data_IF_903585409817
#
_entry.id   IF_903585409817
#
_cell.length_a   1.000
_cell.length_b   1.000
_cell.length_c   1.000
_cell.angle_alpha   90.00
_cell.angle_beta   90.00
_cell.angle_gamma   90.00
#
_symmetry.space_group_name_H-M   'P 1'
#
loop_
_entity.id
_entity.type
_entity.pdbx_description
1 polymer ?
#
# COMPACT_ATOMS: atom_id res chain seq x y z
N UNK A 1 -3.58 -11.29 -4.67
CA UNK A 1 -2.88 -10.42 -4.49
C UNK A 1 -2.24 -8.95 -3.94
N UNK A 2 -2.69 -9.28 -2.70
CA UNK A 2 -2.57 -8.23 -1.23
C UNK A 2 -1.08 -7.91 -1.09
N UNK A 3 -0.69 -9.41 -1.81
CA UNK A 3 1.44 -8.68 -1.79
C UNK A 3 1.64 -7.61 -2.46
N UNK A 4 0.80 -6.88 -3.16
CA UNK A 4 1.12 -6.16 -4.13
C UNK A 4 0.89 -4.12 -3.59
N UNK A 5 1.79 -3.91 -2.66
CA UNK A 5 1.61 -2.88 -1.78
C UNK A 5 2.46 -1.87 -2.78
N UNK A 6 2.10 -0.45 -3.67
CA UNK A 6 3.22 0.19 -4.33
C UNK A 6 3.62 1.12 -2.90
N UNK A 7 5.01 1.41 -3.26
CA UNK A 7 5.52 2.69 -1.90
C UNK A 7 5.69 3.95 -2.99
N UNK A 8 5.66 5.09 -2.66
CA UNK A 8 5.74 6.28 -3.18
C UNK A 8 7.21 6.56 -2.51
N UNK A 9 8.15 6.94 -3.66
CA UNK A 9 9.79 7.35 -3.34
C UNK A 9 9.23 8.66 -2.35
N UNK A 10 8.96 9.76 -2.56
CA UNK A 10 9.02 10.81 -2.06
C UNK A 10 7.73 11.31 -1.53
N UNK A 11 7.58 11.37 -0.24
CA UNK A 11 7.00 11.89 0.84
C UNK A 11 8.08 13.00 1.90
N UNK A 12 7.36 13.53 2.31
CA UNK A 12 7.57 14.87 3.03
C UNK A 12 8.01 14.55 4.56
N UNK A 13 9.27 14.42 4.59
CA UNK A 13 9.97 13.56 5.93
C UNK A 13 9.71 14.66 6.81
N UNK A 14 9.21 15.03 7.62
CA UNK A 14 9.16 16.07 8.60
C UNK A 14 8.16 15.61 10.18
N UNK A 15 8.54 16.01 11.32
CA UNK A 15 7.23 15.59 12.15
C UNK A 15 6.12 16.59 11.96
N UNK A 16 4.89 15.53 12.23
CA UNK A 16 3.60 16.32 11.51
C UNK A 16 3.18 16.74 10.43
N UNK A 17 4.18 16.35 9.34
CA UNK A 17 3.55 16.66 7.91
C UNK A 17 2.86 15.43 7.58
N UNK A 18 2.74 14.49 8.11
CA UNK A 18 1.16 13.16 8.20
C UNK A 18 1.19 12.83 6.58
N UNK A 19 3.46 12.75 6.10
CA UNK A 19 3.78 12.15 4.88
C UNK A 19 3.35 12.37 3.70
N UNK A 20 2.97 13.81 3.98
CA UNK A 20 2.38 14.26 2.57
C UNK A 20 3.08 13.97 0.96
N UNK A 21 2.26 13.93 0.09
CA UNK A 21 3.14 13.58 -1.01
C UNK A 21 3.75 14.83 -1.87
N UNK A 22 5.04 14.39 -2.07
CA UNK A 22 5.59 14.97 -3.06
C UNK A 22 5.43 14.63 -4.90
N UNK A 23 4.50 15.03 -5.64
CA UNK A 23 4.27 14.53 -6.64
C UNK A 23 5.70 13.97 -7.22
N UNK A 24 5.13 12.57 -8.28
CA UNK A 24 6.52 11.93 -9.36
C UNK A 24 6.84 13.26 -10.30
N UNK A 25 5.51 13.90 -10.82
CA UNK A 25 5.66 15.08 -11.33
C UNK A 25 6.93 16.03 -11.31
N UNK A 26 7.57 15.94 -9.72
CA UNK A 26 8.50 16.68 -9.61
C UNK A 26 9.68 16.58 -10.04
N UNK A 27 10.01 14.82 -9.90
CA UNK A 27 10.99 13.92 -10.39
C UNK A 27 11.37 14.36 -11.88
N UNK A 28 9.70 14.37 -12.78
CA UNK A 28 9.48 14.28 -14.43
C UNK A 28 10.16 15.59 -14.64
N UNK A 29 9.66 16.79 -13.61
CA UNK A 29 10.48 18.08 -13.99
C UNK A 29 12.03 18.35 -13.81
N UNK A 30 12.31 16.82 -13.51
CA UNK A 30 14.12 17.19 -13.41
C UNK A 30 14.46 17.23 -11.80
N UNK A 31 13.79 17.30 -11.22
CA UNK A 31 14.34 17.64 -9.66
C UNK A 31 15.04 16.55 -8.87
N UNK A 32 16.33 16.00 -8.77
CA UNK A 32 17.29 15.27 -8.25
C UNK A 32 17.01 14.49 -6.49
N UNK A 33 17.45 13.63 -6.41
CA UNK A 33 17.26 12.51 -5.30
C UNK A 33 18.87 12.72 -4.94
N UNK A 34 19.02 13.60 -3.58
CA UNK A 34 20.48 13.82 -3.02
C UNK A 34 20.80 13.07 -1.84
N UNK A 35 21.92 12.65 -1.13
CA UNK A 35 22.33 12.57 0.01
C UNK A 35 22.34 14.05 0.82
N UNK A 36 22.50 13.82 1.99
CA UNK A 36 23.01 15.05 3.16
C UNK A 36 23.83 15.83 2.60
N UNK A 37 24.60 15.38 1.94
CA UNK A 37 26.19 16.14 1.30
C UNK A 37 25.58 16.38 -0.18
N UNK A 38 24.66 16.47 -0.75
CA UNK A 38 24.22 17.21 -1.78
C UNK A 38 24.84 15.83 -3.16
N UNK A 39 25.29 14.46 -3.03
CA UNK A 39 25.22 13.81 -3.75
C UNK A 39 24.06 13.54 -4.90
N UNK A 40 24.44 13.43 -5.67
CA UNK A 40 22.93 12.87 -6.77
C UNK A 40 23.47 11.42 -6.59
N UNK A 41 22.52 10.21 -6.34
CA UNK A 41 22.63 8.75 -5.90
C UNK A 41 21.87 7.99 -6.94
N UNK A 42 21.19 8.34 -7.50
CA UNK A 42 20.01 8.19 -8.19
C UNK A 42 20.76 7.18 -9.33
N UNK A 43 21.49 7.74 -10.02
CA UNK A 43 22.22 7.19 -11.15
C UNK A 43 23.06 5.73 -10.96
N UNK A 44 23.87 5.48 -9.58
CA UNK A 44 24.15 4.32 -9.05
C UNK A 44 23.65 3.44 -9.13
N UNK A 45 21.84 3.49 -9.20
CA UNK A 45 20.96 2.62 -8.66
C UNK A 45 20.30 1.88 -10.28
N UNK A 46 20.68 2.99 -11.45
CA UNK A 46 19.53 2.91 -12.50
C UNK A 46 19.67 3.71 -13.74
N UNK A 47 20.00 3.50 -14.84
CA UNK A 47 20.12 4.48 -16.04
C UNK A 47 19.70 5.65 -16.14
N UNK A 48 17.74 5.66 -16.02
CA UNK A 48 16.83 6.58 -15.91
C UNK A 48 16.91 7.64 -14.62
N UNK A 49 17.79 7.06 -13.86
CA UNK A 49 17.95 7.67 -12.67
C UNK A 49 16.87 7.70 -11.90
N UNK A 50 15.84 9.62 -11.67
CA UNK A 50 14.80 9.72 -11.09
C UNK A 50 13.61 9.31 -11.76
N UNK A 51 13.82 9.39 -13.12
CA UNK A 51 12.62 8.66 -14.01
C UNK A 51 12.44 6.98 -14.02
N UNK A 52 13.44 6.33 -13.32
CA UNK A 52 12.99 4.94 -13.32
C UNK A 52 11.51 4.60 -12.21
N UNK A 53 11.47 3.37 -12.54
CA UNK A 53 9.65 2.94 -11.63
C UNK A 53 9.81 3.19 -10.57
N UNK A 54 8.96 3.64 -9.91
CA UNK A 54 8.56 4.02 -8.52
C UNK A 54 9.32 2.79 -7.62
N UNK A 55 8.62 1.62 -7.65
CA UNK A 55 9.38 0.39 -6.95
C UNK A 55 11.29 0.28 -7.14
N UNK A 56 11.90 0.52 -7.95
CA UNK A 56 13.07 1.14 -8.28
C UNK A 56 13.80 2.15 -7.39
N UNK A 57 12.95 3.20 -7.75
CA UNK A 57 13.77 3.77 -6.94
C UNK A 57 13.52 3.89 -5.37
N UNK A 58 12.33 3.60 -4.90
CA UNK A 58 12.33 3.20 -3.23
C UNK A 58 12.79 2.51 -2.96
N UNK A 59 13.06 1.10 -3.79
CA UNK A 59 14.17 0.66 -3.58
C UNK A 59 15.84 1.58 -3.37
N UNK A 60 15.88 1.95 -4.36
CA UNK A 60 17.64 2.64 -4.21
C UNK A 60 17.49 3.42 -3.00
N UNK A 61 16.13 4.51 -3.13
CA UNK A 61 16.28 5.34 -1.37
C UNK A 61 16.32 4.26 -0.08
N UNK A 62 15.88 3.17 -0.12
CA UNK A 62 15.70 2.30 1.17
C UNK A 62 17.49 1.95 1.24
N UNK A 63 17.58 1.12 0.26
CA UNK A 63 19.73 1.13 -0.04
C UNK A 63 20.11 1.97 0.31
N UNK A 64 20.17 2.89 -0.13
CA UNK A 64 21.15 4.30 0.52
C UNK A 64 21.05 4.39 1.52
N UNK A 65 19.50 4.81 2.33
CA UNK A 65 19.48 5.10 3.53
C UNK A 65 19.95 3.96 4.92
N UNK A 66 19.91 2.17 3.99
CA UNK A 66 20.71 1.59 4.64
C UNK A 66 22.15 1.72 5.30
N UNK A 67 22.81 2.29 3.85
CA UNK A 67 24.21 1.76 3.73
C UNK A 67 24.81 3.61 4.56
N UNK A 68 24.09 4.53 4.46
CA UNK A 68 24.40 5.68 4.85
C UNK A 68 24.14 5.73 6.16
N UNK A 69 23.71 5.22 6.52
CA UNK A 69 22.70 4.63 7.72
C UNK A 69 22.06 6.51 8.22
N UNK A 70 21.27 7.04 7.21
CA UNK A 70 21.08 8.43 7.27
C UNK A 70 18.97 7.85 7.61
N UNK A 71 18.43 8.89 7.85
CA UNK A 71 16.95 8.93 8.36
C UNK A 71 16.08 8.93 7.02
N UNK A 72 16.76 10.11 6.23
CA UNK A 72 15.79 10.58 5.37
C UNK A 72 16.73 10.49 3.89
N UNK A 73 16.51 10.89 2.68
CA UNK A 73 17.13 11.72 1.40
C UNK A 73 16.32 12.98 1.18
N UNK A 74 16.80 13.57 -0.09
CA UNK A 74 16.54 14.99 0.10
C UNK A 74 16.05 15.13 -1.66
N UNK A 75 14.93 15.91 -1.45
CA UNK A 75 14.97 16.66 -3.06
C UNK A 75 15.33 17.38 -3.51
N UNK A 76 16.26 17.88 -4.50
CA UNK A 76 16.49 18.87 -4.94
C UNK A 76 15.77 19.58 -5.81
N UNK A 77 15.02 20.66 -6.16
CA UNK A 77 13.93 21.37 -6.53
C UNK A 77 14.80 22.98 -7.07
N UNK A 78 16.13 23.15 -6.14
CA UNK A 78 16.66 24.97 -6.29
C UNK A 78 16.80 25.18 -7.60
N UNK A 79 17.01 24.25 -8.77
CA UNK A 79 17.73 24.77 -9.88
C UNK A 79 16.49 24.96 -11.00
N UNK A 80 14.91 24.23 -10.34
CA UNK A 80 13.78 24.18 -11.03
C UNK A 80 13.11 25.82 -11.35
N UNK A 81 13.44 25.93 -12.74
CA UNK A 81 12.37 27.51 -12.78
C UNK A 81 10.85 27.36 -12.43
N UNK A 82 10.13 28.50 -12.06
CA UNK A 82 8.88 28.46 -12.25
C UNK A 82 8.31 27.43 -11.31
N UNK A 83 8.82 26.78 -10.17
CA UNK A 83 8.70 25.31 -9.41
C UNK A 83 7.11 26.16 -8.60
N UNK A 84 7.03 27.29 -8.04
CA UNK A 84 5.67 27.85 -7.68
C UNK A 84 4.52 27.98 -8.30
N UNK A 85 5.03 28.17 -9.30
CA UNK A 85 3.42 28.39 -10.21
C UNK A 85 3.16 26.82 -10.71
N UNK A 86 3.81 25.87 -11.38
CA UNK A 86 4.05 24.83 -11.61
C UNK A 86 3.31 23.60 -10.34
N UNK A 87 3.76 23.83 -9.43
CA UNK A 87 3.72 23.09 -7.92
C UNK A 87 2.83 24.20 -6.68
N UNK A 88 1.70 24.72 -7.38
CA UNK A 88 1.77 25.91 -6.07
C UNK A 88 1.54 25.18 -4.55
N UNK A 89 1.07 23.43 -4.56
CA UNK A 89 0.48 23.29 -3.75
C UNK A 89 1.69 22.80 -2.73
N UNK A 90 2.77 22.07 -2.98
CA UNK A 90 4.15 21.57 -2.50
C UNK A 90 5.00 22.87 -2.65
N UNK A 91 4.85 23.51 -2.69
CA UNK A 91 5.55 25.20 -2.51
C UNK A 91 4.94 25.87 -1.33
N UNK A 92 3.57 25.58 -1.17
CA UNK A 92 3.04 26.05 -0.08
C UNK A 92 3.15 24.70 1.09
N UNK A 93 2.92 23.92 0.82
CA UNK A 93 3.59 22.41 1.63
C UNK A 93 4.92 22.87 2.62
N UNK A 94 5.69 22.58 1.55
CA UNK A 94 7.23 23.30 2.12
C UNK A 94 6.69 24.57 2.67
N UNK A 95 6.77 25.70 2.64
CA UNK A 95 6.37 26.77 3.30
C UNK A 95 6.11 26.72 4.87
N UNK A 96 4.70 25.92 4.56
CA UNK A 96 4.21 25.85 6.18
C UNK A 96 4.87 25.21 6.92
N UNK A 97 5.92 24.24 6.51
CA UNK A 97 7.44 23.79 7.53
C UNK A 97 8.46 24.58 7.50
N UNK A 98 8.54 26.19 6.75
CA UNK A 98 9.22 26.73 7.06
C UNK A 98 10.82 26.34 6.07
N UNK A 99 10.38 25.18 4.96
CA UNK A 99 11.42 24.95 3.81
C UNK A 99 11.51 25.76 2.70
N UNK A 100 12.64 26.49 2.70
CA UNK A 100 12.48 27.78 1.51
C UNK A 100 13.43 26.64 0.25
N UNK A 101 11.94 26.46 -1.08
CA UNK A 101 12.54 25.58 -2.21
C UNK A 101 13.65 25.98 -3.00
N UNK A 102 13.70 27.15 -2.95
CA UNK A 102 14.90 28.16 -3.37
C UNK A 102 16.21 28.11 -2.75
N UNK A 103 16.69 27.80 -1.58
CA UNK A 103 17.58 27.47 -0.75
C UNK A 103 18.13 26.16 -0.38
N UNK A 104 16.58 25.44 -0.10
CA UNK A 104 16.44 24.17 1.15
C UNK A 104 16.19 22.73 0.31
N UNK A 105 17.02 22.01 0.66
CA UNK A 105 16.58 20.81 0.38
C UNK A 105 15.16 19.79 0.86
N UNK A 106 14.54 19.70 0.31
CA UNK A 106 13.44 18.95 1.01
C UNK A 106 13.34 17.72 1.13
N UNK A 107 13.36 17.13 2.47
CA UNK A 107 13.97 16.34 3.00
C UNK A 107 12.69 15.31 2.64
N UNK A 108 12.97 13.72 2.01
CA UNK A 108 11.79 12.87 1.42
C UNK A 108 12.55 11.55 1.99
N UNK A 109 11.28 10.48 2.02
CA UNK A 109 10.94 9.18 2.39
C UNK A 109 10.47 8.53 2.02
N UNK A 110 10.58 7.33 1.06
CA UNK A 110 9.30 6.33 0.79
C UNK A 110 8.56 6.06 1.70
N UNK A 111 6.94 5.90 1.35
CA UNK A 111 6.01 5.54 1.97
C UNK A 111 5.26 4.96 1.44
N UNK A 112 4.30 3.66 2.03
CA UNK A 112 3.29 3.19 1.99
C UNK A 112 2.05 4.12 0.83
N UNK A 113 1.81 3.85 -0.50
CA UNK A 113 1.08 4.94 -1.13
C UNK A 113 -0.54 4.56 -1.76
N UNK A 114 -0.30 3.04 -2.59
CA UNK A 114 -1.44 2.63 -2.84
C UNK A 114 -1.31 1.32 -3.13
N UNK A 115 -2.71 0.38 -2.94
CA UNK A 115 -2.74 -1.03 -2.56
C UNK A 115 -3.37 -1.06 -4.33
N UNK A 116 -2.49 -2.04 -4.51
CA UNK A 116 -2.87 -2.98 -6.08
C UNK A 116 -3.82 -4.19 -5.84
N UNK A 117 -3.47 -4.90 -5.13
CA UNK A 117 -4.14 -6.32 -4.24
C UNK A 117 -5.34 -5.48 -3.73
N UNK A 118 -6.58 -6.20 -3.83
CA UNK A 118 -7.77 -5.92 -3.37
C UNK A 118 -8.57 -7.46 -3.36
N UNK A 119 -9.98 -6.91 -3.02
CA UNK A 119 -11.07 -8.13 -3.59
C UNK A 119 -10.94 -8.40 -4.89
N UNK A 120 -11.13 -9.50 -5.22
CA UNK A 120 -11.07 -9.80 -6.89
C UNK A 120 -11.92 -9.52 -7.11
N UNK A 121 -11.76 -9.05 -8.62
CA UNK A 121 -13.42 -8.48 -9.36
C UNK A 121 -13.23 -8.95 -10.63
N UNK A 122 -14.07 -9.18 -11.64
CA UNK A 122 -13.83 -9.03 -12.98
C UNK A 122 -14.50 -7.85 -13.70
N UNK A 123 -14.59 -7.41 -14.86
CA UNK A 123 -15.10 -6.25 -15.42
C UNK A 123 -15.84 -5.51 -14.64
N UNK A 124 -17.01 -6.26 -14.34
CA UNK A 124 -18.23 -5.68 -13.85
C UNK A 124 -18.66 -5.16 -12.38
N UNK A 125 -17.40 -5.62 -11.74
CA UNK A 125 -16.95 -5.27 -10.31
C UNK A 125 -18.10 -6.49 -9.56
N UNK A 126 -18.33 -7.37 -9.97
CA UNK A 126 -19.21 -8.39 -9.04
C UNK A 126 -17.77 -8.84 -8.01
N UNK A 127 -18.83 -9.33 -7.06
CA UNK A 127 -17.73 -10.80 -6.54
C UNK A 127 -18.26 -12.02 -5.77
N UNK A 128 -17.39 -12.77 -5.61
CA UNK A 128 -17.96 -13.93 -5.12
C UNK A 128 -19.00 -14.55 -3.90
N UNK A 129 -19.50 -12.88 -3.56
CA UNK A 129 -20.59 -12.75 -2.40
C UNK A 129 -21.50 -12.46 -2.94
N UNK A 130 -22.80 -13.09 -2.83
CA UNK A 130 -23.73 -12.61 -3.45
C UNK A 130 -24.41 -11.27 -2.93
N UNK A 131 -24.85 -10.15 -3.99
CA UNK A 131 -25.23 -9.33 -4.04
C UNK A 131 -24.28 -8.17 -3.50
N UNK A 132 -22.53 -8.26 -2.92
CA UNK A 132 -21.46 -7.76 -2.81
C UNK A 132 -20.61 -7.37 -4.49
N UNK A 133 -20.80 -5.58 -4.03
CA UNK A 133 -19.97 -5.42 -5.58
C UNK A 133 -18.68 -4.77 -4.75
N UNK A 134 -17.42 -4.86 -5.63
CA UNK A 134 -16.17 -3.60 -5.34
C UNK A 134 -15.65 -3.30 -6.81
N UNK A 135 -15.43 -1.74 -6.64
CA UNK A 135 -14.43 -1.11 -7.50
C UNK A 135 -13.44 -0.47 -6.41
N UNK A 136 -12.46 0.40 -7.37
CA UNK A 136 -11.61 1.72 -6.87
C UNK A 136 -10.30 0.73 -6.42
N UNK A 137 -9.43 1.15 -5.48
CA UNK A 137 -8.76 0.67 -4.73
C UNK A 137 -8.97 0.02 -3.87
N UNK A 138 -9.97 -0.61 -3.50
CA UNK A 138 -10.72 -1.65 -2.53
C UNK A 138 -10.28 -3.20 -3.57
N UNK A 139 -10.43 -2.81 -5.27
CA UNK A 139 -10.72 -3.99 -5.85
C UNK A 139 -9.30 -4.03 -6.57
N UNK A 140 -9.04 -5.59 -6.91
CA UNK A 140 -8.44 -6.19 -7.60
C UNK A 140 -8.71 -6.23 -8.78
N UNK A 141 -8.32 -5.20 -9.68
CA UNK A 141 -8.79 -5.49 -11.18
C UNK A 141 -7.89 -6.04 -12.29
N UNK A 142 -6.71 -6.26 -11.87
CA UNK A 142 -5.84 -6.60 -12.71
C UNK A 142 -5.12 -5.27 -13.96
N UNK A 143 -5.91 -4.50 -13.38
CA UNK A 143 -5.45 -3.39 -14.94
C UNK A 143 -4.03 -2.55 -14.37
N UNK A 144 -3.54 -2.37 -13.27
CA UNK A 144 -2.25 -2.25 -12.78
C UNK A 144 -1.05 -3.22 -12.70
N UNK A 145 -1.26 -4.60 -12.80
CA UNK A 145 -0.36 -5.86 -12.42
C UNK A 145 0.44 -5.22 -11.67
N UNK A 146 1.61 -5.81 -11.66
CA UNK A 146 2.52 -5.57 -10.07
C UNK A 146 3.39 -4.15 -10.06
N UNK A 147 2.81 -3.21 -11.06
CA UNK A 147 3.47 -2.16 -10.60
C UNK A 147 2.30 -0.78 -10.95
N UNK A 148 1.66 0.07 -10.46
CA UNK A 148 0.59 0.62 -11.08
C UNK A 148 1.32 2.24 -11.41
N UNK A 149 0.69 2.38 -12.49
CA UNK A 149 1.48 3.74 -13.58
C UNK A 149 0.86 5.07 -12.73
N UNK A 150 1.82 6.20 -12.62
CA UNK A 150 1.08 7.58 -12.17
C UNK A 150 -0.55 7.61 -12.80
N UNK A 151 -1.37 8.32 -11.91
CA UNK A 151 -2.49 8.70 -12.59
C UNK A 151 -3.63 7.12 -12.86
N UNK A 152 -3.29 6.20 -12.68
CA UNK A 152 -4.26 5.06 -13.24
C UNK A 152 -5.16 5.13 -12.36
N UNK A 153 -4.59 5.18 -10.77
CA UNK A 153 -5.88 4.95 -9.96
C UNK A 153 -6.73 5.43 -10.01
N UNK A 154 -7.07 6.82 -10.23
CA UNK A 154 -8.28 7.36 -10.51
C UNK A 154 -8.75 7.24 -11.89
N UNK A 155 -8.04 6.62 -12.90
CA UNK A 155 -8.59 6.53 -13.88
C UNK A 155 -9.39 4.68 -13.55
N UNK A 156 -9.21 3.85 -13.32
CA UNK A 156 -9.61 2.66 -12.57
C UNK A 156 -10.76 3.13 -11.61
N UNK A 157 -10.83 4.00 -11.01
CA UNK A 157 -12.20 4.34 -10.07
C UNK A 157 -13.35 4.84 -10.45
N UNK A 158 -12.63 6.00 -12.04
CA UNK A 158 -14.00 6.30 -12.96
C UNK A 158 -14.25 5.20 -13.56
N UNK A 159 -13.74 4.61 -14.56
CA UNK A 159 -14.36 3.15 -15.64
C UNK A 159 -14.90 2.65 -14.72
N UNK A 160 -14.14 1.78 -13.93
CA UNK A 160 -14.54 0.69 -13.04
C UNK A 160 -15.77 0.88 -11.87
N UNK A 161 -15.55 2.09 -11.49
CA UNK A 161 -16.63 2.96 -10.73
C UNK A 161 -17.99 2.71 -11.57
N UNK A 162 -18.13 3.17 -12.75
CA UNK A 162 -19.11 3.25 -13.84
C UNK A 162 -19.99 2.10 -14.03
N UNK A 163 -19.08 1.19 -14.34
CA UNK A 163 -19.26 -0.07 -14.78
C UNK A 163 -19.93 -0.82 -13.49
N UNK A 164 -19.44 -0.64 -12.46
CA UNK A 164 -20.05 -0.99 -11.09
C UNK A 164 -21.28 -0.51 -10.70
N UNK A 165 -21.56 0.56 -11.05
CA UNK A 165 -22.65 0.98 -10.32
C UNK A 165 -23.93 0.85 -11.86
N UNK A 166 -23.55 0.42 -13.03
CA UNK A 166 -24.35 0.09 -13.63
C UNK A 166 -25.07 -1.23 -13.66
N UNK A 167 -23.89 -2.05 -12.85
CA UNK A 167 -24.06 -3.68 -12.43
C UNK A 167 -25.10 -3.29 -11.53
N UNK A 168 -24.86 -2.26 -10.15
CA UNK A 168 -25.56 -2.76 -9.28
C UNK A 168 -27.08 -1.97 -9.76
N UNK A 169 -27.14 -1.09 -10.59
CA UNK A 169 -28.84 -0.54 -11.51
C UNK A 169 -29.34 -1.83 -11.94
N UNK A 170 -28.63 -2.54 -12.87
CA UNK A 170 -29.22 -3.44 -13.45
C UNK A 170 -29.74 -4.94 -11.79
N UNK A 171 -28.97 -5.00 -11.43
CA UNK A 171 -29.18 -5.80 -10.55
C UNK A 171 -30.76 -5.62 -9.49
N UNK A 172 -30.74 -4.21 -8.83
CA UNK A 172 -31.73 -3.56 -8.67
C UNK A 172 -32.27 -3.64 -8.87
N UNK A 173 -32.70 -3.00 -10.38
CA UNK A 173 -33.99 -3.08 -11.22
C UNK A 173 -34.73 -4.38 -11.92
N UNK A 174 -34.13 -5.62 -11.24
CA UNK A 174 -34.41 -7.41 -11.43
C UNK A 174 -34.81 -7.69 -10.53
N UNK A 175 -35.00 -6.97 -9.16
CA UNK A 175 -35.40 -7.03 -7.76
C UNK A 175 -36.77 -7.05 -7.76
N UNK A 176 -37.94 -8.05 -7.96
CA UNK A 176 -39.38 -7.63 -7.47
C UNK A 176 -39.88 -7.58 -6.13
N UNK A 177 -39.09 -7.70 -5.22
CA UNK A 177 -39.50 -7.04 -3.57
C UNK A 177 -38.09 -6.39 -3.18
N UNK A 178 -37.88 -5.74 -2.11
CA UNK A 178 -37.09 -4.89 -1.51
C UNK A 178 -36.59 -6.37 -0.41
N UNK A 179 -35.40 -6.04 -0.25
CA UNK A 179 -34.67 -7.60 0.69
C UNK A 179 -35.01 -7.14 1.98
N UNK A 180 -35.62 -7.73 2.81
CA UNK A 180 -35.97 -7.45 4.40
C UNK A 180 -34.45 -7.06 4.73
N UNK A 181 -34.75 -6.20 5.17
CA UNK A 181 -33.46 -5.71 6.56
C UNK A 181 -33.23 -7.05 7.44
N UNK A 182 -32.35 -7.45 7.50
CA UNK A 182 -31.93 -8.11 8.67
C UNK A 182 -31.38 -7.94 9.38
N UNK A 183 -31.84 -7.87 10.53
CA UNK A 183 -30.59 -7.88 11.96
C UNK A 183 -29.16 -8.61 12.13
N UNK A 184 -28.26 -7.28 12.10
CA UNK A 184 -26.86 -7.60 12.45
C UNK A 184 -26.92 -8.49 14.25
N UNK A 185 -26.89 -9.66 14.43
CA UNK A 185 -26.74 -9.84 16.07
C UNK A 185 -25.14 -10.39 15.79
N UNK A 186 -24.56 -9.40 17.03
CA UNK A 186 -23.33 -9.77 16.88
C UNK A 186 -23.56 -10.98 18.18
N UNK A 187 -22.86 -12.28 17.85
CA UNK A 187 -23.20 -13.58 18.72
C UNK A 187 -21.81 -13.70 19.44
N UNK A 188 -20.86 -12.56 19.21
CA UNK A 188 -19.38 -12.91 20.03
C UNK A 188 -19.75 -12.77 21.74
N UNK A 189 -19.67 -13.56 22.40
CA UNK A 189 -19.33 -12.50 24.02
C UNK A 189 -18.54 -11.57 24.11
N UNK A 190 -19.01 -10.86 24.34
CA UNK A 190 -18.22 -9.16 25.20
C UNK A 190 -16.88 -10.40 25.65
N UNK A 191 -15.68 -9.93 25.25
CA UNK A 191 -14.78 -10.61 25.95
C UNK A 191 -14.43 -9.77 27.48
N UNK A 192 -14.52 -10.50 29.06
CA UNK A 192 -14.23 -9.74 30.07
C UNK A 192 -12.79 -9.42 30.19
N UNK A 193 -12.03 -9.56 29.27
CA UNK A 193 -10.50 -9.55 29.18
C UNK A 193 -10.30 -7.51 29.49
N UNK A 194 -8.77 -7.60 29.56
CA UNK A 194 -8.78 -6.01 30.28
C UNK A 194 -8.74 -4.92 28.98
N UNK A 195 -8.79 -3.92 28.64
CA UNK A 195 -8.53 -2.92 27.84
C UNK A 195 -7.74 -2.83 27.43
N UNK A 196 -7.95 -2.76 25.98
CA UNK A 196 -6.38 -2.82 24.74
C UNK A 196 -6.50 -1.45 25.04
N UNK A 197 -5.01 -1.18 24.99
CA UNK A 197 -3.89 0.23 24.27
C UNK A 197 -4.09 -0.06 23.03
N UNK A 198 -5.36 0.67 21.94
CA UNK A 198 -5.01 0.42 20.69
C UNK A 198 -4.12 1.62 20.08
N UNK A 199 -3.93 2.81 20.92
CA UNK A 199 -3.07 3.58 20.36
C UNK A 199 -1.51 2.27 19.86
N UNK A 200 -1.35 1.40 21.32
CA UNK A 200 -0.07 1.23 21.37
C UNK A 200 -0.36 0.17 20.47
N UNK A 201 -1.14 -0.78 19.79
CA UNK A 201 -1.26 -2.18 19.06
C UNK A 201 -0.95 -1.45 17.51
N UNK A 202 -1.53 0.09 17.34
CA UNK A 202 -1.46 0.43 15.84
C UNK A 202 0.25 0.76 15.62
N UNK A 203 0.64 1.82 16.71
CA UNK A 203 1.93 1.60 16.69
C UNK A 203 2.95 0.55 16.51
N UNK A 204 2.63 -0.64 16.93
CA UNK A 204 3.78 -1.82 16.64
C UNK A 204 3.31 -2.15 15.74
N UNK A 205 1.72 -2.18 15.02
CA UNK A 205 1.56 -2.89 14.06
C UNK A 205 2.13 -2.08 12.43
N UNK A 206 2.71 -0.99 12.42
CA UNK A 206 2.81 0.01 11.66
C UNK A 206 4.48 -0.26 11.75
N UNK A 207 5.07 -0.50 13.13
CA UNK A 207 6.37 -0.70 12.62
C UNK A 207 6.92 -2.18 12.34
N UNK A 208 5.96 -2.94 12.89
CA UNK A 208 6.23 -4.35 12.35
C UNK A 208 5.99 -4.37 11.02
N UNK A 209 4.53 -4.07 10.27
CA UNK A 209 4.55 -4.31 8.67
C UNK A 209 5.42 -3.09 7.58
N UNK A 210 6.27 -2.12 8.66
CA UNK A 210 6.99 -1.59 7.83
C UNK A 210 8.34 -2.03 7.89
N UNK A 211 9.19 -2.78 8.60
CA UNK A 211 10.16 -3.31 8.73
C UNK A 211 10.03 -4.73 8.37
N UNK A 212 8.89 -5.47 8.21
CA UNK A 212 9.28 -6.93 7.68
C UNK A 212 8.60 -6.90 6.36
N UNK A 213 7.74 -6.33 6.31
CA UNK A 213 6.69 -6.37 5.26
C UNK A 213 6.77 -5.21 4.43
N UNK A 214 7.62 -4.32 4.68
CA UNK A 214 7.79 -2.99 3.47
C UNK A 214 8.57 -3.39 2.28
N UNK A 215 9.22 -2.20 1.56
CA UNK A 215 10.11 -1.99 0.53
C UNK A 215 10.84 -3.32 -0.04
N UNK A 216 11.83 -4.30 0.88
CA UNK A 216 12.43 -4.96 0.90
C UNK A 216 12.04 -6.38 2.17
N UNK A 217 11.79 -7.51 1.31
CA UNK A 217 10.98 -8.45 2.05
C UNK A 217 11.63 -9.60 2.42
N UNK A 218 11.87 -10.41 3.49
CA UNK A 218 12.68 -12.09 3.66
C UNK A 218 11.38 -13.00 4.00
N UNK A 219 11.71 -14.49 3.23
CA UNK A 219 11.02 -15.10 3.88
C UNK A 219 11.05 -15.38 5.38
N UNK A 220 11.87 -15.18 6.09
CA UNK A 220 12.06 -15.70 7.86
C UNK A 220 10.94 -14.76 8.19
N UNK A 221 11.45 -13.08 7.84
CA UNK A 221 10.92 -11.87 8.76
C UNK A 221 9.13 -11.86 8.42
N UNK A 222 8.57 -12.52 7.10
CA UNK A 222 7.56 -12.66 6.57
C UNK A 222 6.46 -13.79 7.82
N UNK A 223 7.49 -14.94 7.71
CA UNK A 223 6.64 -15.88 8.55
C UNK A 223 6.50 -15.36 10.07
N UNK A 224 7.63 -14.92 10.87
CA UNK A 224 7.37 -13.99 12.26
C UNK A 224 6.52 -13.28 11.90
N UNK A 225 6.58 -11.93 11.31
CA UNK A 225 5.34 -11.43 11.03
C UNK A 225 3.81 -11.88 11.05
N UNK A 226 3.84 -13.04 10.45
CA UNK A 226 2.54 -14.09 10.37
C UNK A 226 2.31 -13.96 11.87
N UNK A 227 2.97 -14.94 12.44
CA UNK A 227 2.96 -15.69 13.74
C UNK A 227 2.64 -14.35 15.09
N UNK A 228 3.37 -12.88 14.43
CA UNK A 228 2.67 -12.18 15.53
C UNK A 228 2.13 -11.77 15.43
N UNK A 229 1.12 -11.34 14.09
CA UNK A 229 -0.20 -11.33 13.49
C UNK A 229 -1.26 -11.76 14.18
N UNK A 230 -0.88 -13.39 14.26
CA UNK A 230 -2.24 -14.56 14.70
C UNK A 230 -1.95 -13.81 15.96
N UNK A 231 -0.73 -14.06 16.52
CA UNK A 231 -0.88 -13.76 18.28
C UNK A 231 -1.59 -12.19 18.58
N UNK A 232 -1.34 -11.58 18.44
CA UNK A 232 -2.19 -9.77 17.91
C UNK A 232 -3.75 -10.20 18.05
N UNK A 233 -4.11 -10.94 16.66
CA UNK A 233 -5.37 -11.58 16.28
C UNK A 233 -6.28 -11.73 17.31
N UNK A 234 -5.72 -12.40 17.86
CA UNK A 234 -6.61 -14.06 18.97
C UNK A 234 -6.71 -12.60 20.33
N UNK A 235 -5.86 -11.73 20.63
CA UNK A 235 -6.86 -10.52 21.48
C UNK A 235 -7.59 -9.59 21.02
N UNK A 236 -7.39 -9.10 20.06
CA UNK A 236 -7.89 -8.42 19.54
C UNK A 236 -9.29 -8.86 18.51
N UNK A 237 -9.34 -9.43 18.11
CA UNK A 237 -10.36 -9.76 16.55
C UNK A 237 -11.24 -10.76 17.13
N UNK A 238 -11.31 -11.05 18.85
CA UNK A 238 -12.49 -11.62 19.51
C UNK A 238 -13.40 -10.48 20.43
N UNK A 239 -12.62 -9.20 20.54
CA UNK A 239 -13.37 -8.14 21.19
C UNK A 239 -14.11 -7.25 20.07
N UNK A 240 -15.49 -6.96 20.91
CA UNK A 240 -16.45 -5.71 20.08
C UNK A 240 -16.29 -4.50 20.64
N UNK A 241 -16.27 -3.24 19.71
CA UNK A 241 -15.81 -2.04 19.57
C UNK A 241 -17.24 -1.56 19.52
N UNK A 242 -17.20 -0.58 20.14
CA UNK A 242 -17.98 0.25 19.83
C UNK A 242 -18.03 1.81 19.07
N UNK A 243 -16.65 2.04 18.77
CA UNK A 243 -16.05 3.39 18.89
C UNK A 243 -15.15 2.81 17.16
N UNK A 244 -15.22 3.66 16.56
CA UNK A 244 -14.37 3.78 15.08
C UNK A 244 -12.64 3.37 15.22
N UNK A 245 -12.39 3.79 16.90
CA UNK A 245 -10.61 3.47 16.67
C UNK A 245 -10.88 2.04 16.75
N UNK A 246 -11.45 1.49 17.24
CA UNK A 246 -11.41 -0.30 17.39
C UNK A 246 -11.94 -1.08 16.06
N UNK A 247 -12.65 -0.44 15.35
CA UNK A 247 -13.29 -1.14 14.08
C UNK A 247 -11.84 -0.93 12.93
N UNK A 248 -11.40 0.03 12.95
CA UNK A 248 -9.93 0.30 12.33
C UNK A 248 -8.94 -0.14 12.51
N UNK A 249 -8.74 -0.65 14.02
CA UNK A 249 -7.95 -1.03 14.48
C UNK A 249 -7.86 -2.74 14.01
N UNK A 250 -8.83 -3.40 13.70
CA UNK A 250 -9.14 -4.91 13.92
C UNK A 250 -9.30 -4.96 12.17
N UNK A 251 -9.81 -3.71 11.39
CA UNK A 251 -9.60 -4.03 10.20
C UNK A 251 -8.06 -4.09 9.57
N UNK A 252 -7.38 -2.86 10.48
CA UNK A 252 -6.24 -3.22 9.78
C UNK A 252 -5.15 -4.11 10.31
N UNK A 253 -5.63 -4.81 11.04
CA UNK A 253 -4.91 -6.33 11.47
C UNK A 253 -5.22 -7.17 10.52
N UNK A 254 -6.54 -7.13 10.17
CA UNK A 254 -6.83 -8.64 9.15
C UNK A 254 -5.84 -7.84 7.74
N UNK A 255 -6.52 -6.71 7.32
CA UNK A 255 -5.69 -6.75 5.91
C UNK A 255 -3.85 -6.92 6.05
N UNK A 256 -3.46 -6.51 7.24
CA UNK A 256 -1.95 -6.58 7.58
C UNK A 256 -1.65 -8.18 7.78
N UNK A 257 -2.22 -8.99 8.28
CA UNK A 257 -1.97 -10.18 8.04
C UNK A 257 -2.49 -10.76 6.48
N UNK A 258 -3.31 -10.27 5.74
CA UNK A 258 -3.65 -10.97 4.30
C UNK A 258 -2.48 -10.48 3.18
N UNK A 259 -1.77 -9.31 3.81
CA UNK A 259 -0.53 -8.61 3.26
C UNK A 259 0.48 -9.88 3.35
N UNK A 260 0.79 -9.82 4.91
CA UNK A 260 2.02 -10.79 5.04
C UNK A 260 1.78 -12.16 4.62
N UNK A 261 0.75 -13.01 4.66
CA UNK A 261 0.64 -14.24 3.94
C UNK A 261 1.10 -14.07 2.53
N UNK A 262 0.29 -13.35 1.98
CA UNK A 262 0.62 -13.40 0.34
C UNK A 262 1.83 -12.86 -0.04
N UNK A 263 2.30 -11.87 0.52
CA UNK A 263 3.99 -12.27 0.29
C UNK A 263 4.70 -12.54 0.89
N UNK A 264 4.45 -13.84 1.31
CA UNK A 264 4.89 -15.22 2.25
C UNK A 264 4.81 -15.94 0.98
N UNK A 265 3.49 -15.83 0.63
CA UNK A 265 3.75 -17.59 -0.49
C UNK A 265 4.05 -16.56 -1.68
N UNK A 266 4.35 -15.47 -2.08
CA UNK A 266 5.30 -15.50 -3.29
C UNK A 266 6.77 -15.22 -3.15
N UNK A 267 7.17 -16.36 -3.49
CA UNK A 267 8.89 -16.73 -3.48
C UNK A 267 9.74 -15.62 -4.20
N UNK A 268 8.98 -14.95 -5.31
CA UNK A 268 10.01 -14.60 -6.51
C UNK A 268 9.59 -12.87 -6.45
N UNK A 269 10.58 -11.76 -7.11
CA UNK A 269 10.35 -11.06 -7.04
C UNK A 269 9.78 -10.07 -8.73
N UNK A 270 8.68 -9.57 -8.40
CA UNK A 270 7.93 -8.98 -9.06
C UNK A 270 7.59 -7.36 -8.97
N UNK A 271 7.39 -6.54 -10.17
CA UNK A 271 7.40 -4.96 -9.60
C UNK A 271 7.69 -4.68 -8.17
N UNK A 272 6.45 -4.51 -7.60
CA UNK A 272 6.49 -3.72 -6.40
C UNK A 272 7.32 -4.93 -4.84
N UNK A 273 6.39 -6.03 -5.15
CA UNK A 273 6.88 -7.27 -4.62
C UNK A 273 8.35 -7.73 -5.01
N UNK A 274 9.13 -7.13 -3.99
CA UNK A 274 10.74 -7.71 -3.85
C UNK A 274 10.86 -8.15 -2.92
N UNK A 275 11.40 -9.52 -2.93
CA UNK A 275 12.11 -10.17 -2.20
C UNK A 275 13.60 -10.74 -2.16
N UNK A 276 14.03 -10.06 -1.32
CA UNK A 276 15.70 -10.09 -0.74
C UNK A 276 16.39 -11.68 -1.31
N UNK A 277 15.66 -12.56 -0.37
CA UNK A 277 16.25 -14.21 -0.72
C UNK A 277 15.48 -14.30 -1.62
N UNK A 278 14.86 -13.97 -2.80
CA UNK A 278 13.90 -14.95 -4.05
C UNK A 278 15.58 -15.52 -4.60
N UNK A 279 15.24 -16.77 -5.17
CA UNK A 279 15.84 -17.62 -6.03
C UNK A 279 16.22 -17.59 -7.46
N UNK A 280 15.46 -16.07 -7.85
CA UNK A 280 15.36 -15.92 -9.04
C UNK A 280 14.81 -14.66 -9.37
N UNK A 281 15.45 -13.22 -9.95
CA UNK A 281 15.05 -12.14 -10.12
C UNK A 281 14.16 -12.08 -11.24
N UNK A 282 13.22 -12.10 -11.54
CA UNK A 282 12.02 -12.50 -12.69
C UNK A 282 11.53 -13.77 -12.88
N UNK A 283 10.31 -14.20 -12.26
CA UNK A 283 9.56 -15.57 -12.52
C UNK A 283 9.23 -15.38 -13.77
N UNK A 284 9.32 -16.44 -14.27
CA UNK A 284 8.58 -16.50 -15.43
C UNK A 284 7.22 -17.21 -15.56
N UNK A 285 6.88 -17.99 -14.27
CA UNK A 285 5.35 -18.25 -14.06
C UNK A 285 4.73 -16.93 -14.08
N UNK A 286 3.42 -16.68 -13.98
CA UNK A 286 2.43 -15.80 -14.27
C UNK A 286 1.45 -16.45 -13.57
N UNK A 287 1.37 -15.42 -12.16
CA UNK A 287 0.32 -16.04 -11.57
C UNK A 287 0.08 -14.98 -10.40
N UNK A 288 -1.64 -14.93 -10.25
CA UNK A 288 -2.01 -14.00 -8.76
C UNK A 288 -2.18 -15.00 -7.71
N UNK A 289 -1.63 -14.20 -6.19
CA UNK A 289 -1.79 -15.27 -4.77
C UNK A 289 -3.25 -14.53 -4.49
N UNK A 290 -3.91 -15.76 -4.06
CA UNK A 290 -5.42 -15.06 -3.80
C UNK A 290 -5.20 -16.06 -2.90
N UNK A 291 -6.32 -15.36 -1.84
CA UNK A 291 -6.70 -16.09 -0.49
C UNK A 291 -7.82 -15.88 -0.12
N UNK A 292 -8.45 -17.05 0.45
CA UNK A 292 -9.55 -17.30 0.75
C UNK A 292 -10.17 -17.82 1.71
N UNK A 293 -10.77 -17.36 3.01
CA UNK A 293 -11.47 -17.94 4.25
C UNK A 293 -11.98 -19.04 4.01
N UNK A 294 -11.51 -20.07 4.78
CA UNK A 294 -12.31 -21.65 5.21
C UNK A 294 -12.33 -22.07 6.77
N UNK A 295 -12.77 -23.27 7.01
CA UNK A 295 -13.18 -23.16 8.69
C UNK A 295 -11.75 -23.20 9.56
N UNK A 296 -10.65 -23.26 9.20
CA UNK A 296 -9.16 -23.47 9.57
C UNK A 296 -8.67 -21.93 9.23
N UNK A 297 -9.32 -21.04 8.83
CA UNK A 297 -8.72 -19.90 8.73
C UNK A 297 -8.43 -19.03 7.21
N UNK A 298 -7.38 -18.34 7.40
CA UNK A 298 -7.38 -17.42 5.80
C UNK A 298 -5.80 -18.50 5.49
N UNK A 299 -6.10 -18.99 3.97
CA UNK A 299 -5.54 -19.28 2.86
C UNK A 299 -5.22 -19.25 2.23
N UNK A 300 -3.53 -18.87 1.69
CA UNK A 300 -3.38 -17.96 0.49
C UNK A 300 -2.87 -19.83 -0.40
N UNK A 301 -3.45 -19.15 -2.13
CA UNK A 301 -2.81 -20.42 -2.66
C UNK A 301 -2.98 -19.07 -4.15
N UNK A 302 -1.46 -19.94 -5.10
CA UNK A 302 -1.56 -19.81 -6.64
C UNK A 302 -2.61 -19.93 -7.31
N UNK A 303 -2.99 -18.91 -7.88
CA UNK A 303 -3.77 -18.74 -9.36
C UNK A 303 -3.33 -18.81 -10.87
N UNK A 304 -2.79 -19.76 -11.61
CA UNK A 304 -2.09 -19.59 -13.12
C UNK A 304 -2.79 -18.64 -13.76
N UNK A 305 -2.14 -17.49 -14.28
CA UNK A 305 -2.79 -17.04 -15.03
C UNK A 305 -2.32 -17.69 -16.61
N UNK A 306 -4.30 -17.87 -17.18
CA UNK A 306 -3.68 -18.76 -18.64
C UNK A 306 -3.01 -17.91 -19.55
N UNK A 307 -2.42 -19.12 -20.14
CA UNK A 307 -1.83 -18.68 -21.18
C UNK A 307 -2.78 -18.46 -22.54
#
# INVERSE_FOLDING_TARGET
>A
DMEMMQFHPTTLYVAGAGRALISEAVRGEGAYLVDRNGRRFMPDYHADAELAPRDIVSRAIQSHLAETRANCVYLDVRHLTGFRERFPHIASLCKDFEIDITRDLIPVRPSAHYMIGGVDVPLDGSTTVEGLLCCGEASCTGVHGANRMASNSLLEGLVFGKRTGETAGRRAAAKSHPTPLTRITNQNPSSSRTTLDLPDIRNSLSSVMWRNVGIVRRGDRLRETCDILDFWGHYTLDKTFDDVLGWETQNKLTVARLIALSALERTDSIGVHYRSDATSNGSTAHYHVAVTRDADGNRPYRLSVGA
#
